data_IF_913802826386
#
_entry.id   IF_913802826386
#
_cell.length_a   1.000
_cell.length_b   1.000
_cell.length_c   1.000
_cell.angle_alpha   90.00
_cell.angle_beta   90.00
_cell.angle_gamma   90.00
#
_symmetry.space_group_name_H-M   'P 1'
#
loop_
_entity.id
_entity.type
_entity.pdbx_description
1 polymer ?
#
# COMPACT_ATOMS: atom_id res chain seq x y z
N UNK A 1 18.53 11.22 62.21
CA UNK A 1 18.28 12.51 61.80
C UNK A 1 19.73 13.15 60.74
N UNK A 2 19.35 12.57 59.56
CA UNK A 2 20.47 12.88 58.49
C UNK A 2 19.33 14.15 57.64
N UNK A 3 19.90 15.35 57.29
CA UNK A 3 19.33 16.30 56.77
C UNK A 3 19.48 16.05 55.24
N UNK A 4 18.51 15.90 54.65
CA UNK A 4 18.68 16.30 52.49
C UNK A 4 19.36 17.73 52.23
N UNK A 5 19.72 17.97 51.93
CA UNK A 5 20.03 19.30 50.88
C UNK A 5 18.98 19.28 49.82
N UNK A 6 18.05 20.28 49.96
CA UNK A 6 17.49 20.88 49.07
C UNK A 6 18.18 21.36 47.75
N UNK A 7 18.14 20.91 46.74
CA UNK A 7 18.61 21.98 44.88
C UNK A 7 17.87 23.13 44.32
N UNK A 8 18.04 24.00 44.49
CA UNK A 8 17.31 24.89 43.95
C UNK A 8 17.35 24.78 42.71
N UNK A 9 16.03 24.87 41.84
CA UNK A 9 15.48 24.99 40.63
C UNK A 9 16.26 26.71 40.05
N UNK A 10 16.81 26.67 38.92
CA UNK A 10 17.49 28.19 38.03
C UNK A 10 16.34 28.14 36.95
N UNK A 11 15.48 29.33 36.88
CA UNK A 11 15.10 29.59 35.67
C UNK A 11 15.59 29.70 34.23
N UNK A 12 15.94 29.43 32.93
CA UNK A 12 16.16 29.42 31.93
C UNK A 12 15.00 30.55 31.30
N UNK A 13 14.93 31.57 31.28
CA UNK A 13 14.33 32.21 30.03
C UNK A 13 15.54 32.20 29.26
N UNK A 14 15.23 32.08 27.55
CA UNK A 14 15.57 32.55 26.41
C UNK A 14 14.43 33.04 25.54
N UNK A 15 14.52 34.05 25.57
CA UNK A 15 13.93 35.26 25.04
C UNK A 15 15.18 35.09 23.64
N UNK A 16 14.91 35.21 22.44
CA UNK A 16 15.69 35.68 21.56
C UNK A 16 15.62 35.69 20.25
N UNK A 17 14.81 36.63 19.83
CA UNK A 17 14.63 37.64 18.92
C UNK A 17 15.89 37.60 17.55
N UNK A 18 15.24 37.14 16.59
CA UNK A 18 16.00 37.00 15.35
C UNK A 18 15.47 37.71 14.61
N UNK A 19 15.59 39.14 14.30
CA UNK A 19 14.91 39.79 13.59
C UNK A 19 16.12 39.39 11.87
N UNK A 20 15.45 39.50 10.95
CA UNK A 20 16.22 39.44 9.52
C UNK A 20 15.87 40.22 8.84
N UNK A 21 16.80 41.17 8.86
CA UNK A 21 17.19 42.75 8.14
C UNK A 21 16.87 42.12 6.46
N UNK A 22 15.81 43.19 5.82
CA UNK A 22 15.73 43.41 4.31
C UNK A 22 17.09 43.62 3.39
N UNK A 23 17.49 43.77 2.37
CA UNK A 23 18.34 43.86 1.45
C UNK A 23 18.00 43.17 -0.14
N UNK A 24 17.11 43.62 -1.00
CA UNK A 24 17.41 45.12 -1.56
C UNK A 24 16.57 44.61 -3.06
N UNK A 25 15.76 45.37 -3.80
CA UNK A 25 15.55 45.90 -5.12
C UNK A 25 14.70 45.01 -5.77
N UNK A 26 13.85 45.49 -6.24
CA UNK A 26 13.31 45.80 -7.71
C UNK A 26 13.93 45.14 -9.19
N UNK A 27 12.78 44.08 -9.41
CA UNK A 27 12.61 44.39 -10.65
C UNK A 27 11.33 44.22 -11.40
N UNK A 28 10.75 45.84 -11.80
CA UNK A 28 9.28 45.92 -12.46
C UNK A 28 9.26 45.08 -13.48
N UNK A 29 8.07 44.22 -13.76
CA UNK A 29 8.13 43.56 -14.79
C UNK A 29 6.59 43.89 -15.59
N UNK A 30 6.35 44.87 -16.30
CA UNK A 30 4.96 45.52 -17.00
C UNK A 30 4.26 43.98 -17.14
N UNK A 31 2.60 43.76 -16.88
CA UNK A 31 1.97 43.05 -17.41
C UNK A 31 1.18 43.80 -18.72
N UNK A 32 1.32 43.53 -20.02
CA UNK A 32 0.46 44.62 -21.25
C UNK A 32 -0.66 43.56 -20.91
N UNK A 33 -2.01 44.30 -20.74
CA UNK A 33 -3.21 43.57 -21.72
C UNK A 33 -3.15 44.29 -22.79
N UNK A 34 -3.67 43.05 -23.52
CA UNK A 34 -3.98 43.21 -25.02
C UNK A 34 -5.45 43.09 -24.70
N UNK A 35 -5.90 44.80 -25.60
CA UNK A 35 -7.17 45.34 -25.59
C UNK A 35 -7.60 44.67 -27.50
N UNK A 36 -8.50 43.36 -27.27
CA UNK A 36 -9.32 42.31 -28.66
C UNK A 36 -10.22 43.62 -29.34
N UNK A 37 -9.68 44.41 -30.13
CA UNK A 37 -10.59 45.29 -30.81
C UNK A 37 -11.38 44.29 -31.50
N UNK A 38 -13.05 44.91 -31.31
CA UNK A 38 -13.95 44.20 -32.28
C UNK A 38 -14.29 45.37 -33.69
N UNK A 39 -14.32 44.83 -34.92
CA UNK A 39 -14.56 44.98 -36.08
C UNK A 39 -15.88 44.79 -36.33
N UNK A 40 -16.68 45.86 -36.35
CA UNK A 40 -17.87 46.16 -37.09
C UNK A 40 -17.90 45.98 -38.40
N UNK A 41 -18.37 44.25 -39.55
CA UNK A 41 -18.91 44.15 -40.69
C UNK A 41 -19.92 45.02 -40.77
N UNK A 42 -20.34 46.08 -42.02
CA UNK A 42 -21.00 46.07 -42.40
C UNK A 42 -22.26 45.44 -43.49
N UNK A 43 -23.27 45.51 -43.47
CA UNK A 43 -24.34 45.01 -43.97
C UNK A 43 -24.53 45.59 -45.59
N UNK A 44 -24.13 44.95 -46.45
CA UNK A 44 -24.30 45.10 -48.04
C UNK A 44 -26.21 44.39 -48.01
N UNK A 45 -26.68 44.87 -48.59
CA UNK A 45 -28.11 44.35 -48.98
C UNK A 45 -28.10 44.64 -50.74
N UNK A 46 -28.14 43.24 -50.66
CA UNK A 46 -27.93 43.01 -52.36
C UNK A 46 -29.56 42.64 -52.65
N UNK A 47 -30.54 42.97 -53.40
CA UNK A 47 -31.68 42.70 -53.88
C UNK A 47 -31.50 41.36 -54.93
N UNK A 48 -31.96 40.05 -54.75
CA UNK A 48 -31.80 39.02 -55.66
C UNK A 48 -33.46 38.59 -55.76
N UNK A 49 -33.66 38.78 -56.82
CA UNK A 49 -34.43 38.45 -57.73
C UNK A 49 -35.46 37.02 -57.60
N UNK A 50 -36.52 36.71 -57.78
CA UNK A 50 -36.90 35.24 -57.38
C UNK A 50 -37.26 34.59 -58.57
N UNK A 51 -36.81 33.31 -58.60
CA UNK A 51 -36.64 32.24 -59.41
C UNK A 51 -37.97 31.37 -58.55
N UNK A 52 -38.67 30.79 -59.66
CA UNK A 52 -39.50 29.91 -59.02
C UNK A 52 -39.06 28.66 -58.35
N UNK A 53 -39.94 28.22 -57.12
CA UNK A 53 -38.96 27.25 -56.44
C UNK A 53 -39.48 25.92 -56.81
N UNK A 54 -38.86 25.11 -57.75
CA UNK A 54 -39.78 23.71 -58.16
C UNK A 54 -39.37 23.12 -56.71
N UNK A 55 -40.33 21.93 -56.65
CA UNK A 55 -40.43 21.41 -55.31
C UNK A 55 -40.06 20.04 -55.94
N UNK A 56 -38.85 19.73 -54.75
CA UNK A 56 -38.36 18.92 -54.92
C UNK A 56 -39.10 17.61 -54.32
N UNK A 57 -39.06 16.38 -55.23
CA UNK A 57 -40.29 15.62 -54.68
C UNK A 57 -39.03 14.60 -53.28
N UNK A 58 -39.46 14.29 -52.23
CA UNK A 58 -38.20 13.84 -50.93
C UNK A 58 -37.78 12.76 -51.56
N UNK A 59 -36.09 12.78 -51.52
CA UNK A 59 -35.43 11.83 -51.73
C UNK A 59 -35.83 10.39 -51.04
N UNK A 60 -35.77 9.42 -51.77
CA UNK A 60 -36.06 8.26 -50.94
C UNK A 60 -35.13 8.04 -49.66
N UNK A 61 -35.75 7.79 -48.73
CA UNK A 61 -35.04 7.54 -47.39
C UNK A 61 -33.63 6.49 -47.76
N UNK A 62 -32.58 6.35 -47.41
CA UNK A 62 -31.56 5.12 -47.77
C UNK A 62 -32.28 4.03 -46.59
N UNK A 63 -32.53 3.07 -47.45
CA UNK A 63 -32.82 1.64 -46.89
C UNK A 63 -31.62 1.56 -45.52
N UNK A 64 -32.25 0.57 -44.84
CA UNK A 64 -31.26 0.17 -43.96
C UNK A 64 -30.87 -0.96 -44.40
N UNK A 65 -29.13 -1.05 -44.39
CA UNK A 65 -28.55 -1.86 -44.84
C UNK A 65 -28.60 -3.24 -44.72
N UNK A 66 -29.81 -3.84 -45.04
CA UNK A 66 -30.16 -5.69 -45.09
C UNK A 66 -28.62 -6.08 -43.87
N UNK A 67 -28.34 -6.33 -42.64
CA UNK A 67 -27.35 -6.89 -42.51
C UNK A 67 -27.15 -8.73 -42.67
N UNK A 68 -26.72 -9.06 -43.98
CA UNK A 68 -26.59 -10.83 -44.45
C UNK A 68 -25.98 -10.89 -43.18
N UNK A 69 -26.45 -12.46 -42.81
CA UNK A 69 -25.82 -13.34 -41.53
C UNK A 69 -23.97 -13.96 -41.87
N UNK A 70 -23.29 -12.91 -42.76
CA UNK A 70 -22.24 -13.31 -42.41
C UNK A 70 -21.04 -12.53 -41.67
N UNK A 71 -21.76 -11.70 -41.10
CA UNK A 71 -20.86 -11.37 -39.50
C UNK A 71 -20.30 -12.84 -38.77
N UNK A 72 -19.62 -12.55 -38.45
CA UNK A 72 -18.98 -13.54 -37.52
C UNK A 72 -19.47 -13.20 -35.88
N UNK A 73 -20.50 -14.38 -35.28
CA UNK A 73 -21.11 -14.34 -34.49
C UNK A 73 -20.43 -13.40 -33.63
N UNK A 74 -21.09 -12.33 -33.50
CA UNK A 74 -20.03 -11.42 -31.95
C UNK A 74 -20.54 -12.15 -30.63
N UNK A 75 -19.00 -12.27 -30.29
CA UNK A 75 -18.43 -12.66 -29.30
C UNK A 75 -20.38 -12.27 -27.98
N UNK A 76 -21.17 -13.09 -27.40
CA UNK A 76 -22.34 -13.03 -27.25
C UNK A 76 -22.00 -13.19 -25.85
N UNK A 77 -20.93 -12.67 -25.19
CA UNK A 77 -20.58 -12.67 -23.59
C UNK A 77 -20.87 -10.89 -23.53
N UNK A 78 -22.19 -11.15 -23.24
CA UNK A 78 -23.24 -9.39 -22.65
C UNK A 78 -23.03 -10.11 -21.24
N UNK A 79 -22.35 -11.59 -20.83
CA UNK A 79 -22.30 -11.63 -19.19
C UNK A 79 -21.00 -11.37 -19.45
N UNK A 80 -20.87 -10.57 -18.65
CA UNK A 80 -19.19 -10.40 -17.87
C UNK A 80 -19.17 -11.54 -17.14
N UNK A 81 -18.08 -12.54 -17.94
CA UNK A 81 -17.86 -13.31 -17.31
C UNK A 81 -16.84 -13.18 -15.99
N UNK A 82 -17.40 -12.85 -14.71
CA UNK A 82 -17.17 -12.53 -13.26
C UNK A 82 -16.42 -13.98 -13.06
N UNK A 83 -15.21 -14.06 -13.66
CA UNK A 83 -13.80 -15.04 -13.14
C UNK A 83 -14.37 -14.93 -11.71
N UNK A 84 -14.98 -15.52 -10.97
CA UNK A 84 -14.85 -15.41 -9.69
C UNK A 84 -13.35 -16.37 -9.21
N UNK A 85 -12.68 -15.65 -8.69
CA UNK A 85 -11.22 -16.32 -8.43
C UNK A 85 -12.23 -18.14 -7.64
N UNK A 86 -10.85 -19.00 -7.84
CA UNK A 86 -11.18 -20.30 -7.07
C UNK A 86 -11.66 -20.32 -5.60
N UNK A 87 -12.45 -20.70 -5.11
CA UNK A 87 -12.77 -20.78 -3.62
C UNK A 87 -11.95 -21.55 -2.80
N UNK A 88 -11.00 -20.47 -1.67
CA UNK A 88 -10.04 -20.93 -1.54
C UNK A 88 -11.04 -22.25 0.02
N UNK A 89 -10.17 -23.19 -0.07
CA UNK A 89 -9.99 -24.78 1.17
C UNK A 89 -9.98 -23.70 2.41
N UNK A 90 -10.83 -24.24 3.70
CA UNK A 90 -10.08 -23.77 4.87
C UNK A 90 -9.32 -23.67 5.57
N UNK A 91 -8.40 -24.61 4.96
CA UNK A 91 -6.94 -24.37 5.22
C UNK A 91 -5.43 -23.37 4.92
N UNK A 92 -6.31 -22.64 3.59
CA UNK A 92 -5.75 -21.69 2.25
C UNK A 92 -5.90 -20.54 2.60
N UNK A 93 -5.00 -19.30 2.54
CA UNK A 93 -5.08 -17.76 2.43
C UNK A 93 -4.38 -17.46 0.83
N UNK A 94 -5.38 -16.66 0.16
CA UNK A 94 -4.54 -16.48 -0.80
C UNK A 94 -3.28 -15.05 -0.34
N UNK A 95 -2.65 -14.78 -0.41
CA UNK A 95 -1.86 -13.43 -0.35
C UNK A 95 -1.47 -12.48 -2.03
N UNK A 96 -2.05 -11.30 -1.82
CA UNK A 96 -1.95 -10.61 -3.13
C UNK A 96 -1.27 -9.52 -3.05
N UNK A 97 -0.22 -9.28 -3.31
CA UNK A 97 0.55 -7.90 -3.25
C UNK A 97 0.35 -6.83 -3.80
N UNK A 98 -0.37 -5.45 -3.34
CA UNK A 98 -0.55 -4.48 -3.94
C UNK A 98 0.17 -3.33 -4.15
N UNK A 99 1.55 -3.50 -3.63
CA UNK A 99 2.74 -2.67 -4.06
C UNK A 99 2.91 -2.29 -2.49
N UNK A 100 4.41 -1.23 -2.42
CA UNK A 100 4.97 -0.92 -1.39
C UNK A 100 5.11 -1.58 0.03
N UNK A 101 4.31 -1.95 0.85
CA UNK A 101 3.97 -2.65 2.22
C UNK A 101 2.73 -3.46 2.10
N UNK A 102 2.02 -2.56 1.53
CA UNK A 102 0.22 -3.25 1.37
C UNK A 102 0.24 -4.93 0.56
N UNK A 103 -0.96 -5.40 1.12
CA UNK A 103 -0.54 -6.83 0.66
C UNK A 103 -2.35 -7.46 1.52
N UNK A 104 -3.35 -7.31 0.79
CA UNK A 104 -4.28 -8.32 0.76
C UNK A 104 -4.22 -9.57 1.05
N UNK A 105 -4.61 -9.88 1.97
CA UNK A 105 -5.02 -11.40 2.94
C UNK A 105 -6.50 -11.51 2.56
N UNK A 106 -6.57 -12.76 2.42
CA UNK A 106 -8.40 -13.26 1.98
C UNK A 106 -7.97 -14.95 2.63
N UNK A 107 -9.08 -15.22 3.28
CA UNK A 107 -9.32 -16.14 3.55
C UNK A 107 -10.07 -16.93 2.65
N UNK A 108 -10.47 -18.20 3.52
CA UNK A 108 -11.45 -19.03 3.05
C UNK A 108 -13.06 -18.71 3.39
N UNK A 109 -13.05 -17.90 4.18
CA UNK A 109 -14.52 -17.14 4.56
C UNK A 109 -14.48 -15.77 3.80
N UNK A 110 -13.92 -15.44 3.18
CA UNK A 110 -13.88 -14.33 2.35
C UNK A 110 -13.54 -13.14 3.38
N UNK A 111 -12.78 -13.50 4.60
CA UNK A 111 -12.07 -12.19 5.28
C UNK A 111 -11.21 -11.55 5.09
N UNK A 112 -11.18 -10.06 4.55
CA UNK A 112 -10.16 -9.25 4.04
C UNK A 112 -9.10 -8.38 4.43
N UNK A 113 -8.39 -8.68 4.22
CA UNK A 113 -7.48 -7.87 5.41
C UNK A 113 -6.20 -7.55 4.39
N UNK A 114 -6.35 -5.80 4.83
CA UNK A 114 -5.34 -5.14 4.43
C UNK A 114 -4.15 -4.36 5.31
N UNK A 115 -2.68 -5.17 4.83
CA UNK A 115 -1.59 -4.50 5.64
C UNK A 115 -1.34 -3.20 5.02
N UNK A 116 -0.63 -2.36 6.08
CA UNK A 116 -0.15 -1.18 6.23
C UNK A 116 -1.01 -0.27 4.80
N UNK A 117 -2.79 -0.39 5.45
CA UNK A 117 -3.41 0.42 4.68
C UNK A 117 -3.29 1.77 4.79
N UNK A 118 -3.46 2.23 3.71
CA UNK A 118 -2.97 4.15 3.92
C UNK A 118 -3.40 4.58 2.37
N UNK A 119 -3.52 6.03 2.03
CA UNK A 119 -4.14 6.78 1.27
C UNK A 119 -3.35 6.49 -0.42
N UNK A 120 -2.08 6.00 -0.27
CA UNK A 120 -1.62 5.76 -1.65
C UNK A 120 -1.67 4.86 -2.65
N UNK A 121 -1.79 3.42 -1.78
CA UNK A 121 -1.50 2.27 -2.14
C UNK A 121 -2.94 1.31 -1.43
N UNK A 122 -3.96 1.45 -2.26
CA UNK A 122 -4.78 0.25 -1.78
C UNK A 122 -5.66 -0.55 -2.36
N UNK A 123 -6.09 -1.86 -1.90
CA UNK A 123 -6.83 -3.20 -2.76
C UNK A 123 -8.19 -2.50 -3.36
N UNK A 124 -8.07 -3.25 -3.87
CA UNK A 124 -9.09 -3.10 -5.03
C UNK A 124 -10.49 -3.17 -4.80
N UNK A 125 -10.57 -3.82 -3.24
CA UNK A 125 -11.82 -3.45 -2.61
C UNK A 125 -11.49 -3.21 -0.87
N UNK A 126 -12.72 -2.90 -0.60
CA UNK A 126 -12.74 -2.25 1.02
C UNK A 126 -12.72 -3.61 1.84
N UNK A 127 -11.23 -3.91 2.43
CA UNK A 127 -11.14 -4.62 3.75
C UNK A 127 -11.93 -4.93 4.97
N UNK A 128 -12.15 -5.96 4.86
CA UNK A 128 -13.18 -6.01 6.68
C UNK A 128 -12.30 -5.94 7.79
N UNK A 129 -10.84 -5.68 7.61
CA UNK A 129 -9.51 -5.50 8.48
C UNK A 129 -8.53 -4.97 7.85
N UNK A 130 -8.18 -3.64 8.52
CA UNK A 130 -7.03 -3.25 8.23
C UNK A 130 -5.78 -2.73 8.93
N UNK A 131 -4.95 -3.21 9.00
CA UNK A 131 -3.50 -3.11 10.06
C UNK A 131 -2.72 -2.09 9.50
N UNK A 132 -2.02 -1.03 10.39
CA UNK A 132 -1.55 0.40 10.21
C UNK A 132 -0.20 0.33 11.33
N UNK A 133 0.82 0.97 10.25
CA UNK A 133 2.07 1.26 11.29
C UNK A 133 2.91 2.46 11.28
N UNK A 134 3.61 3.01 12.07
CA UNK A 134 2.88 4.66 12.59
C UNK A 134 4.54 5.04 11.53
N UNK A 135 5.44 4.35 11.28
CA UNK A 135 6.17 5.44 10.39
C UNK A 135 6.20 6.15 9.71
N UNK A 136 5.57 6.17 9.06
CA UNK A 136 5.48 7.39 7.60
C UNK A 136 4.19 7.14 6.88
N UNK A 137 3.33 7.80 6.24
CA UNK A 137 2.10 7.89 5.85
C UNK A 137 1.81 7.00 4.70
N UNK A 138 2.59 6.22 4.30
CA UNK A 138 2.37 5.11 3.21
C UNK A 138 2.53 4.26 4.03
N UNK A 139 1.81 3.45 5.64
CA UNK A 139 1.96 2.94 5.85
C UNK A 139 0.53 2.84 7.12
N UNK A 140 -0.32 4.22 7.21
CA UNK A 140 -1.37 4.39 7.62
C UNK A 140 -2.12 5.93 7.10
N UNK A 141 -3.50 5.68 7.72
CA UNK A 141 -4.29 7.07 6.90
C UNK A 141 -5.19 7.45 8.16
N UNK A 142 -4.86 8.25 8.80
CA UNK A 142 -6.14 8.67 9.81
C UNK A 142 -7.60 9.08 9.58
N UNK A 143 -7.74 8.43 7.90
CA UNK A 143 -9.05 8.35 7.50
C UNK A 143 -8.87 6.92 7.00
N UNK A 144 -9.11 6.41 7.87
CA UNK A 144 -9.56 4.82 6.96
C UNK A 144 -10.88 4.94 6.42
N UNK A 145 -11.25 4.07 5.58
CA UNK A 145 -12.92 3.81 4.92
C UNK A 145 -13.76 3.75 5.92
N UNK A 146 -14.73 4.03 6.28
CA UNK A 146 -15.41 3.73 7.18
C UNK A 146 -16.19 2.53 7.18
N UNK A 147 -16.77 1.82 6.44
CA UNK A 147 -16.68 0.53 5.73
C UNK A 147 -16.17 -0.64 6.22
N UNK A 148 -14.74 -0.35 6.75
CA UNK A 148 -13.75 -1.63 7.50
C UNK A 148 -13.98 -1.48 8.65
N UNK A 149 -14.20 -2.42 9.06
CA UNK A 149 -15.13 -3.22 10.32
C UNK A 149 -14.03 -3.29 11.34
N UNK A 150 -12.63 -3.42 11.23
CA UNK A 150 -11.47 -3.24 12.21
C UNK A 150 -10.05 -2.95 11.57
N UNK A 151 -10.14 -1.80 12.21
CA UNK A 151 -8.59 -1.13 12.45
C UNK A 151 -8.30 -1.29 13.47
N UNK A 152 -6.70 -1.57 12.71
CA UNK A 152 -5.86 -1.96 14.19
C UNK A 152 -4.26 -1.13 13.61
N UNK A 153 -4.22 -0.16 14.52
CA UNK A 153 -2.77 0.58 14.51
C UNK A 153 -2.24 -0.25 15.44
N UNK A 154 -0.83 -0.52 14.76
CA UNK A 154 0.15 -1.14 15.37
C UNK A 154 0.95 -0.18 16.55
N UNK A 155 0.75 1.20 17.01
CA UNK A 155 0.91 1.64 17.93
C UNK A 155 -0.24 2.13 19.11
N UNK A 156 0.32 2.64 20.18
CA UNK A 156 -0.37 3.42 21.18
C UNK A 156 0.24 4.86 20.92
N UNK A 157 -0.69 6.05 21.37
CA UNK A 157 -0.59 7.28 21.24
C UNK A 157 0.61 7.43 22.65
N UNK A 158 0.61 7.11 23.40
CA UNK A 158 0.78 7.04 24.70
C UNK A 158 2.25 6.37 24.77
N UNK A 159 2.59 5.67 23.54
CA UNK A 159 3.96 4.97 23.78
C UNK A 159 3.58 3.64 24.09
N UNK A 160 2.65 3.36 24.43
CA UNK A 160 2.81 2.02 25.31
C UNK A 160 2.40 0.80 24.10
N UNK A 161 2.88 -0.27 24.39
CA UNK A 161 3.03 -1.68 23.32
C UNK A 161 1.37 -2.10 23.15
N UNK A 162 1.52 -2.42 21.58
CA UNK A 162 -0.03 -2.88 21.72
C UNK A 162 0.31 -4.21 21.36
N UNK A 163 -1.06 -4.80 21.71
CA UNK A 163 -1.26 -5.92 22.40
C UNK A 163 -2.64 -6.27 21.76
N UNK A 164 -2.27 -7.15 20.20
CA UNK A 164 -3.76 -7.38 19.67
C UNK A 164 -4.07 -8.53 19.55
N UNK A 165 -4.79 -9.62 20.07
CA UNK A 165 -5.24 -10.86 19.67
C UNK A 165 -6.91 -10.65 19.27
N UNK A 166 -7.31 -10.52 18.06
CA UNK A 166 -8.45 -10.46 17.68
C UNK A 166 -9.10 -11.75 16.95
N UNK A 167 -9.92 -11.85 17.33
CA UNK A 167 -10.45 -13.41 16.32
C UNK A 167 -11.65 -13.20 16.00
N UNK A 168 -11.80 -12.41 14.18
CA UNK A 168 -12.63 -12.40 13.14
C UNK A 168 -13.17 -13.57 12.25
N UNK A 169 -14.78 -14.08 12.58
CA UNK A 169 -14.22 -15.89 11.75
C UNK A 169 -13.58 -16.63 11.58
N UNK A 170 -12.81 -16.86 10.64
CA UNK A 170 -11.95 -17.93 10.54
C UNK A 170 -10.58 -17.03 10.24
N UNK A 171 -10.34 -16.12 10.81
CA UNK A 171 -9.14 -15.30 11.45
C UNK A 171 -8.61 -14.99 12.58
N UNK A 172 -7.42 -15.64 12.71
CA UNK A 172 -6.81 -14.97 14.47
C UNK A 172 -6.04 -14.07 13.83
N UNK A 173 -6.13 -12.81 14.35
CA UNK A 173 -4.74 -11.84 14.69
C UNK A 173 -4.01 -11.18 15.74
N UNK A 174 -2.83 -11.58 15.84
CA UNK A 174 -2.10 -11.17 16.94
C UNK A 174 -1.08 -10.29 16.67
N UNK A 175 -0.75 -9.56 17.45
CA UNK A 175 0.67 -8.38 17.15
C UNK A 175 1.83 -8.38 18.17
N UNK A 176 2.39 -8.26 17.81
CA UNK A 176 3.99 -7.99 18.66
C UNK A 176 4.91 -6.82 18.00
N UNK A 177 4.87 -5.79 19.41
CA UNK A 177 5.25 -4.65 19.48
C UNK A 177 7.19 -4.37 18.99
N UNK A 178 6.99 -3.57 18.26
CA UNK A 178 8.49 -3.31 17.58
C UNK A 178 9.08 -1.62 17.92
N UNK A 179 9.99 -1.34 18.08
CA UNK A 179 10.27 -0.12 17.58
C UNK A 179 10.89 0.26 16.18
N UNK A 180 10.73 1.97 16.43
CA UNK A 180 11.11 2.51 15.02
C UNK A 180 12.18 3.58 15.29
N UNK A 181 12.70 3.73 14.33
CA UNK A 181 13.98 4.90 14.25
C UNK A 181 13.72 5.90 13.97
N UNK A 182 13.51 7.53 14.97
CA UNK A 182 13.54 8.62 14.66
C UNK A 182 14.37 9.35 13.39
N UNK A 183 13.95 10.11 13.13
CA UNK A 183 14.32 11.26 12.64
C UNK A 183 15.63 11.66 12.62
N UNK A 184 16.05 11.73 14.00
CA UNK A 184 16.99 12.09 14.96
C UNK A 184 18.27 11.22 14.93
N UNK A 185 17.43 10.10 14.42
CA UNK A 185 18.27 8.65 14.77
C UNK A 185 18.31 7.97 16.41
N UNK A 186 17.59 8.47 16.80
CA UNK A 186 17.06 8.19 17.78
C UNK A 186 15.67 7.01 18.12
N UNK A 187 15.38 6.12 19.04
CA UNK A 187 14.32 5.59 19.20
C UNK A 187 12.56 5.53 19.52
N UNK A 188 12.16 5.87 18.41
CA UNK A 188 10.29 5.59 18.99
C UNK A 188 9.90 4.05 19.61
N UNK A 189 9.98 4.00 20.75
CA UNK A 189 9.37 3.04 21.19
C UNK A 189 7.93 2.55 20.98
N UNK A 190 7.60 1.37 20.19
CA UNK A 190 6.50 0.48 19.76
C UNK A 190 6.02 1.20 18.60
N UNK A 191 5.97 1.97 17.81
CA UNK A 191 5.88 2.59 16.50
C UNK A 191 6.01 1.33 15.61
N UNK A 192 6.13 0.73 15.41
CA UNK A 192 5.64 -0.42 14.67
C UNK A 192 5.06 -2.07 15.58
N UNK A 193 4.18 -2.88 14.79
CA UNK A 193 4.13 -3.88 15.52
C UNK A 193 4.17 -5.25 14.19
N UNK A 194 4.75 -6.35 14.62
CA UNK A 194 4.53 -7.14 13.32
C UNK A 194 2.83 -7.81 13.80
N UNK A 195 2.36 -7.88 12.62
CA UNK A 195 1.31 -8.55 12.62
C UNK A 195 1.36 -10.55 12.33
N UNK A 196 0.82 -11.13 13.06
CA UNK A 196 0.34 -12.56 12.81
C UNK A 196 -1.15 -12.94 12.18
N UNK A 197 -1.09 -13.04 10.94
CA UNK A 197 -2.48 -13.83 11.15
C UNK A 197 -2.57 -15.08 10.67
N UNK A 198 -3.16 -15.70 11.78
CA UNK A 198 -3.72 -17.05 11.62
C UNK A 198 -5.17 -17.76 10.84
N UNK A 199 -4.72 -18.42 9.80
CA UNK A 199 -5.85 -18.69 9.28
C UNK A 199 -6.12 -20.19 8.55
N UNK A 200 -6.56 -21.34 9.46
CA UNK A 200 -6.26 -22.37 9.38
C UNK A 200 -5.63 -22.85 10.27
N UNK A 201 -4.56 -23.62 9.62
CA UNK A 201 -3.39 -23.99 10.15
C UNK A 201 -2.05 -22.62 10.08
N UNK A 202 -1.88 -22.14 9.23
CA UNK A 202 -1.02 -21.31 8.72
C UNK A 202 -0.83 -20.13 9.53
N UNK A 203 0.44 -19.70 9.71
CA UNK A 203 0.86 -18.45 10.68
C UNK A 203 1.76 -17.92 9.40
N UNK A 204 1.21 -16.64 9.30
CA UNK A 204 1.48 -15.29 8.64
C UNK A 204 2.07 -14.13 9.18
N UNK A 205 3.17 -13.99 8.85
CA UNK A 205 3.49 -12.61 9.84
C UNK A 205 3.65 -11.50 8.50
N UNK A 206 3.30 -10.09 8.85
CA UNK A 206 3.87 -8.96 8.42
C UNK A 206 4.36 -8.09 9.18
N UNK A 207 5.86 -7.90 8.71
CA UNK A 207 7.10 -7.14 9.82
C UNK A 207 6.80 -5.38 9.88
N UNK A 208 5.83 -5.37 8.86
CA UNK A 208 5.50 -3.62 8.60
C UNK A 208 6.76 -2.95 8.91
N UNK A 209 7.23 -1.79 9.09
CA UNK A 209 8.27 -1.22 8.59
C UNK A 209 9.33 -1.58 10.04
N UNK A 210 9.61 -2.91 10.16
CA UNK A 210 10.68 -3.29 11.09
C UNK A 210 12.28 -2.67 10.73
N UNK A 211 12.73 -1.79 11.99
CA UNK A 211 13.63 -1.10 12.15
C UNK A 211 15.09 -1.40 12.97
N UNK A 212 14.84 -2.62 13.54
CA UNK A 212 15.54 -3.82 14.62
C UNK A 212 15.62 -4.87 14.68
N UNK A 213 16.45 -5.74 14.78
CA UNK A 213 16.52 -6.67 14.95
C UNK A 213 15.66 -7.43 15.92
N UNK A 214 15.19 -8.52 15.81
CA UNK A 214 14.32 -9.11 16.80
C UNK A 214 14.68 -9.69 18.25
N UNK A 215 14.43 -9.37 19.18
CA UNK A 215 14.57 -10.01 20.67
C UNK A 215 14.32 -11.38 20.63
N UNK A 216 14.54 -12.08 21.84
CA UNK A 216 14.28 -13.24 22.07
C UNK A 216 12.73 -13.53 22.38
N UNK A 217 12.63 -13.01 23.26
CA UNK A 217 10.96 -12.19 23.78
C UNK A 217 10.19 -12.10 22.36
N UNK A 218 10.55 -11.45 21.43
CA UNK A 218 9.73 -11.09 20.43
C UNK A 218 9.75 -12.38 19.39
N UNK A 219 10.84 -12.89 19.40
CA UNK A 219 10.33 -14.42 18.87
C UNK A 219 9.79 -15.60 19.39
N UNK A 220 9.81 -15.20 20.45
CA UNK A 220 9.18 -16.33 21.18
C UNK A 220 7.56 -15.91 21.52
N UNK A 221 7.20 -14.74 21.61
CA UNK A 221 5.50 -14.12 21.04
C UNK A 221 5.31 -14.34 19.71
N UNK A 222 6.04 -14.08 18.60
CA UNK A 222 5.56 -14.77 17.54
C UNK A 222 5.11 -16.02 17.58
N UNK A 223 6.14 -17.29 17.96
CA UNK A 223 5.92 -18.11 17.61
C UNK A 223 6.24 -18.88 16.30
N UNK A 224 5.93 -19.91 15.61
CA UNK A 224 5.88 -20.70 14.62
C UNK A 224 5.25 -19.47 13.80
N UNK A 225 6.50 -18.92 12.02
CA UNK A 225 6.06 -18.57 11.41
C UNK A 225 5.79 -19.42 10.22
N UNK A 226 5.05 -19.46 9.19
CA UNK A 226 5.13 -20.20 7.78
C UNK A 226 5.11 -19.49 6.74
N UNK A 227 4.80 -18.15 7.08
CA UNK A 227 4.87 -17.58 5.59
C UNK A 227 5.44 -16.16 6.10
N UNK A 228 6.45 -15.28 5.71
CA UNK A 228 7.10 -14.22 6.24
C UNK A 228 7.08 -12.91 5.21
N UNK A 229 6.09 -11.98 5.50
CA UNK A 229 6.05 -10.73 4.22
C UNK A 229 7.32 -9.36 5.02
N UNK A 230 8.25 -9.31 3.91
CA UNK A 230 9.27 -8.39 5.11
C UNK A 230 9.59 -7.18 3.84
N UNK A 231 10.08 -6.10 4.80
CA UNK A 231 10.55 -5.12 3.98
C UNK A 231 12.12 -5.59 3.40
N UNK A 232 12.80 -5.00 2.30
CA UNK A 232 13.89 -5.49 1.54
C UNK A 232 14.27 -4.10 1.30
N UNK A 233 14.05 -2.95 1.65
CA UNK A 233 15.01 -1.77 0.86
C UNK A 233 16.07 -1.62 1.52
N UNK A 234 16.51 -1.58 2.86
CA UNK A 234 17.95 -1.89 3.46
C UNK A 234 18.40 -0.14 4.27
N UNK A 235 17.46 1.00 3.77
CA UNK A 235 17.74 2.11 3.96
C UNK A 235 16.61 3.06 4.90
N UNK A 236 15.30 2.68 5.19
CA UNK A 236 14.54 3.43 5.92
C UNK A 236 13.77 2.28 6.73
N UNK A 237 13.65 0.85 6.38
CA UNK A 237 13.80 0.00 7.40
C UNK A 237 15.08 -0.34 7.83
N UNK A 238 14.79 -1.66 8.56
CA UNK A 238 16.47 -2.11 8.90
C UNK A 238 17.65 -2.75 7.62
N UNK A 239 18.45 -2.33 7.81
CA UNK A 239 19.60 -2.83 6.89
C UNK A 239 19.47 -4.25 6.32
N UNK A 240 19.87 -4.75 5.14
CA UNK A 240 19.84 -5.73 4.58
C UNK A 240 20.48 -7.29 5.07
N UNK A 241 21.96 -6.89 5.59
CA UNK A 241 22.36 -7.56 6.74
C UNK A 241 21.55 -8.07 8.10
N UNK A 242 20.76 -6.92 8.93
CA UNK A 242 20.08 -7.29 9.35
C UNK A 242 18.66 -8.10 9.19
N UNK A 243 18.24 -7.48 8.14
CA UNK A 243 16.84 -8.19 7.83
C UNK A 243 17.09 -9.93 7.50
N UNK A 244 18.62 -10.19 7.09
CA UNK A 244 18.93 -10.93 7.10
C UNK A 244 18.73 -12.54 8.00
N UNK A 245 19.44 -11.74 9.00
CA UNK A 245 19.40 -11.95 10.37
C UNK A 245 18.09 -12.75 11.03
N UNK A 246 17.13 -11.79 11.02
CA UNK A 246 15.93 -11.36 11.22
C UNK A 246 15.19 -13.04 10.94
N UNK A 247 15.22 -12.81 9.39
CA UNK A 247 14.51 -14.58 8.66
C UNK A 247 15.31 -15.21 9.18
N UNK A 248 16.58 -15.59 9.73
CA UNK A 248 17.35 -16.87 10.04
C UNK A 248 16.94 -17.12 11.28
N UNK A 249 16.24 -16.11 12.21
CA UNK A 249 15.86 -16.08 13.34
C UNK A 249 14.36 -16.64 12.98
N UNK A 250 13.70 -16.20 12.20
CA UNK A 250 11.84 -16.52 11.88
C UNK A 250 12.55 -17.69 11.23
N UNK A 251 13.35 -18.11 10.68
CA UNK A 251 13.20 -19.55 9.80
C UNK A 251 11.69 -19.97 9.32
N UNK A 252 10.93 -19.01 8.33
CA UNK A 252 10.01 -19.22 8.05
C UNK A 252 10.01 -19.38 6.54
N UNK A 253 9.61 -20.87 6.02
CA UNK A 253 9.75 -21.84 4.67
C UNK A 253 9.76 -20.76 3.49
N UNK A 254 8.26 -19.91 3.71
CA UNK A 254 7.95 -18.78 2.87
C UNK A 254 8.53 -17.55 3.03
N UNK A 255 9.15 -17.23 2.36
CA UNK A 255 8.85 -15.06 2.75
C UNK A 255 8.78 -14.58 0.99
N UNK A 256 8.01 -13.35 1.50
CA UNK A 256 7.84 -12.75 -0.07
C UNK A 256 7.95 -11.02 0.50
N UNK A 257 9.31 -10.90 -0.49
CA UNK A 257 9.90 -9.19 -0.01
C UNK A 257 8.90 -8.27 -0.40
N UNK A 258 8.71 -7.00 -0.16
CA UNK A 258 8.29 -5.80 0.01
C UNK A 258 8.75 -4.68 0.10
N UNK A 259 8.56 -3.79 0.14
CA UNK A 259 8.98 -2.29 0.50
C UNK A 259 10.48 -2.51 -0.12
N UNK A 260 10.34 -2.35 -1.49
CA UNK A 260 11.48 -2.02 -2.20
C UNK A 260 11.24 -1.21 -2.98
N UNK A 261 12.36 0.13 -3.94
CA UNK A 261 11.66 1.07 -4.60
C UNK A 261 12.38 0.80 -5.65
N UNK A 262 13.17 -0.41 -6.10
CA UNK A 262 13.58 -0.60 -7.69
C UNK A 262 14.17 -2.33 -6.89
N UNK A 263 14.11 -2.70 -8.66
CA UNK A 263 14.75 -3.82 -8.71
C UNK A 263 16.17 -3.77 -8.34
N UNK A 264 17.05 -2.77 -8.66
CA UNK A 264 18.38 -2.85 -7.95
C UNK A 264 18.35 -3.14 -6.37
N UNK A 265 17.54 -2.96 -6.12
CA UNK A 265 16.92 -2.63 -4.31
C UNK A 265 16.76 -3.86 -3.88
N UNK A 266 15.89 -4.54 -4.66
CA UNK A 266 15.29 -6.19 -4.32
C UNK A 266 16.66 -7.10 -5.07
N UNK A 267 16.90 -6.49 -5.81
CA UNK A 267 18.61 -7.87 -6.48
C UNK A 267 19.27 -7.79 -5.35
N UNK A 268 19.63 -6.78 -4.86
CA UNK A 268 21.12 -6.67 -3.93
C UNK A 268 20.53 -7.09 -2.64
N UNK A 269 19.22 -7.03 -2.04
CA UNK A 269 18.82 -8.33 -0.87
C UNK A 269 18.70 -9.53 -1.36
N UNK A 270 18.48 -10.18 -2.97
CA UNK A 270 18.04 -11.38 -2.99
C UNK A 270 19.62 -12.36 -3.28
N UNK A 271 20.60 -11.12 -3.56
CA UNK A 271 21.94 -11.65 -3.52
C UNK A 271 22.75 -12.40 -2.51
N UNK A 272 22.10 -11.67 -1.38
CA UNK A 272 22.74 -11.55 0.20
C UNK A 272 21.96 -12.98 0.48
N UNK A 273 20.96 -13.20 0.59
CA UNK A 273 19.76 -14.60 1.06
C UNK A 273 20.54 -15.76 0.11
N UNK A 274 20.82 -15.31 -1.02
CA UNK A 274 20.83 -16.57 -2.20
C UNK A 274 21.61 -17.93 -1.53
N UNK A 275 22.68 -18.31 -0.79
CA UNK A 275 23.12 -19.23 0.03
C UNK A 275 21.93 -20.18 0.67
N UNK A 276 21.35 -19.24 1.53
CA UNK A 276 20.20 -19.93 2.18
C UNK A 276 18.63 -19.98 1.68
N UNK A 277 18.75 -19.68 0.74
CA UNK A 277 16.90 -19.27 -0.24
C UNK A 277 17.39 -19.34 -1.82
N UNK A 278 15.99 -20.23 -1.60
CA UNK A 278 15.95 -20.40 -3.21
C UNK A 278 15.11 -19.28 -3.54
N UNK A 279 15.33 -18.63 -5.01
CA UNK A 279 14.45 -17.25 -5.50
C UNK A 279 13.61 -18.05 -6.38
N UNK A 280 12.57 -17.73 -6.32
CA UNK A 280 11.34 -18.02 -7.67
C UNK A 280 11.06 -16.50 -7.48
N UNK A 281 10.36 -16.00 -9.05
CA UNK A 281 9.61 -14.68 -9.19
C UNK A 281 8.18 -15.34 -10.05
N UNK A 282 6.95 -14.94 -9.58
CA UNK A 282 5.90 -15.10 -9.83
C UNK A 282 5.12 -14.30 -11.10
N UNK A 283 4.77 -15.00 -11.18
CA UNK A 283 4.17 -14.09 -12.97
C UNK A 283 2.42 -13.33 -12.56
N UNK A 284 1.90 -13.78 -11.23
CA UNK A 284 0.89 -12.85 -11.09
C UNK A 284 1.39 -12.14 -9.63
N UNK A 285 0.81 -11.18 -9.46
CA UNK A 285 0.43 -10.57 -7.70
C UNK A 285 0.44 -11.33 -6.81
N UNK A 286 -0.65 -12.43 -6.82
CA UNK A 286 -1.23 -13.19 -6.14
C UNK A 286 -0.76 -14.64 -5.52
N UNK A 287 -0.61 -15.44 -4.64
CA UNK A 287 -0.27 -16.98 -4.24
C UNK A 287 -1.01 -17.10 -3.61
N UNK A 288 -1.39 -18.19 -3.70
CA UNK A 288 -2.45 -18.96 -2.49
C UNK A 288 -1.61 -20.06 -1.86
N UNK A 289 -1.58 -20.37 -0.74
CA UNK A 289 -0.47 -20.68 -0.06
C UNK A 289 -1.18 -21.45 1.10
N UNK A 290 -0.96 -22.76 1.65
CA UNK A 290 -1.42 -23.98 2.82
C UNK A 290 0.00 -24.42 3.17
N UNK A 291 -0.55 -25.13 4.33
CA UNK A 291 0.54 -25.48 5.13
C UNK A 291 1.10 -26.97 4.32
N UNK A 292 0.33 -27.85 3.57
CA UNK A 292 0.80 -28.78 2.29
C UNK A 292 1.66 -28.13 1.23
N UNK A 293 1.41 -26.62 0.56
CA UNK A 293 1.92 -26.45 -0.15
C UNK A 293 3.60 -25.27 0.17
N UNK A 294 3.51 -25.05 1.58
CA UNK A 294 4.75 -24.80 1.88
C UNK A 294 6.14 -25.31 0.90
N UNK A 295 7.28 -24.39 0.77
CA UNK A 295 8.24 -25.24 0.19
C UNK A 295 9.02 -26.01 1.25
N UNK A 296 9.51 -27.42 0.91
CA UNK A 296 10.56 -27.99 1.77
C UNK A 296 11.38 -27.49 2.45
N UNK A 297 11.97 -26.53 1.17
CA UNK A 297 13.51 -26.06 1.82
C UNK A 297 13.14 -24.21 1.60
N UNK A 298 13.74 -23.39 2.31
CA UNK A 298 13.53 -22.03 2.37
C UNK A 298 13.61 -21.18 1.12
N UNK A 299 12.50 -20.90 0.64
CA UNK A 299 12.59 -19.83 -0.79
C UNK A 299 11.79 -18.43 -0.74
N UNK A 300 12.28 -17.60 -1.39
CA UNK A 300 11.78 -16.51 -1.23
C UNK A 300 10.70 -16.12 -2.37
N UNK A 301 9.90 -15.40 -2.42
CA UNK A 301 8.82 -15.78 -4.07
C UNK A 301 8.62 -14.04 -3.90
N UNK A 302 9.34 -13.80 -5.26
CA UNK A 302 8.65 -12.38 -5.60
C UNK A 302 7.72 -12.07 -6.47
N UNK A 303 6.79 -11.67 -5.40
CA UNK A 303 5.46 -11.41 -6.41
C UNK A 303 5.19 -9.85 -6.90
N UNK A 304 5.19 -9.39 -8.23
CA UNK A 304 4.56 -8.33 -9.06
C UNK A 304 4.40 -8.06 -8.31
N UNK A 305 4.75 -6.31 -8.34
CA UNK A 305 3.95 -5.09 -7.54
C UNK A 305 2.92 -4.40 -9.20
N UNK A 306 1.93 -3.97 -7.94
CA UNK A 306 1.26 -3.19 -9.31
C UNK A 306 2.07 -1.73 -9.75
#
# INVERSE_FOLDING_TARGET
MVQRPRVAAAPWDCAGDVRYAALGRMASGACRMVRVARALLAVAAGLVLGAPLMAQAPAPKPAKPEMTAEFCPGLVASGRLRVRPAALAADQARLTYIGHSTFLVESAKLVRIATDYNDYVKPPVTPDIATMNRAHSTHYTDRPDPAIKHVLRGWNEDGSPTGYDLTYQDVRIRSVATNIRDWSGGTTRHGNSIFIFEIGTLCIAHLGHLHHTLTQQQLDQMGRIDVVMVPVDGSFTLDQEGMAEVLQSIKAPLMIPMHYFSMHTLNRFLDRVRENYTVEHADTPSVVVSRATLPASPKVLVLPGR
#
